data_IF_029905926404
#
_entry.id   IF_029905926404
#
_cell.length_a   1.000
_cell.length_b   1.000
_cell.length_c   1.000
_cell.angle_alpha   90.00
_cell.angle_beta   90.00
_cell.angle_gamma   90.00
#
_symmetry.space_group_name_H-M   'P 1'
#
loop_
_entity.id
_entity.type
_entity.pdbx_description
1 polymer ?
#
# COMPACT_ATOMS: atom_id res chain seq x y z
N UNK A 1 7.67 21.28 47.12
CA UNK A 1 6.65 20.76 46.59
C UNK A 1 6.85 19.61 45.76
N UNK A 2 7.36 18.31 46.04
CA UNK A 2 7.34 17.56 44.80
C UNK A 2 5.94 17.23 44.39
N UNK A 3 5.72 17.63 43.26
CA UNK A 3 4.89 16.97 42.50
C UNK A 3 4.61 15.96 42.45
N UNK A 4 3.99 14.90 42.99
CA UNK A 4 3.61 13.48 42.05
C UNK A 4 2.72 13.39 41.51
N UNK A 5 3.21 13.38 40.12
CA UNK A 5 2.15 13.01 39.22
C UNK A 5 1.01 11.98 40.00
N UNK A 6 0.13 12.35 39.87
CA UNK A 6 -1.32 11.77 40.16
C UNK A 6 -1.48 10.33 39.26
N UNK A 7 -1.62 9.15 39.27
CA UNK A 7 -1.65 7.99 38.86
C UNK A 7 -2.48 8.36 37.82
N UNK A 8 -2.24 7.82 36.28
CA UNK A 8 -2.72 7.88 35.07
C UNK A 8 -4.63 7.21 35.80
N UNK A 9 -5.54 7.51 34.67
CA UNK A 9 -6.30 6.55 35.52
C UNK A 9 -6.47 5.48 33.92
N UNK A 10 -7.10 4.24 34.90
CA UNK A 10 -6.96 2.87 33.87
C UNK A 10 -7.43 2.99 32.71
N UNK A 11 -6.51 2.51 31.72
CA UNK A 11 -7.51 3.01 30.36
C UNK A 11 -8.75 1.98 30.18
N UNK A 12 -9.39 3.04 29.46
CA UNK A 12 -10.52 2.56 29.62
C UNK A 12 -11.27 0.91 28.49
N UNK A 13 -11.61 -0.20 28.72
CA UNK A 13 -11.53 -1.03 27.99
C UNK A 13 -12.75 -1.03 27.05
N UNK A 14 -12.49 -1.43 25.70
CA UNK A 14 -13.81 -1.76 25.40
C UNK A 14 -14.67 -2.75 25.99
N UNK A 15 -15.40 -2.40 26.71
CA UNK A 15 -16.47 -3.23 26.64
C UNK A 15 -17.23 -4.28 26.02
N UNK A 16 -16.99 -5.31 25.52
CA UNK A 16 -17.38 -6.16 24.18
C UNK A 16 -18.79 -6.17 24.75
N UNK A 17 -19.60 -6.63 25.65
CA UNK A 17 -20.48 -6.42 25.98
C UNK A 17 -21.46 -5.17 25.73
N UNK A 18 -21.20 -4.22 25.50
CA UNK A 18 -22.15 -2.99 24.73
C UNK A 18 -21.37 -2.89 23.34
N UNK A 19 -21.03 -4.24 22.71
CA UNK A 19 -21.17 -4.27 21.18
C UNK A 19 -21.66 -5.30 20.63
N UNK A 20 -22.56 -5.88 21.52
CA UNK A 20 -23.88 -6.55 21.01
C UNK A 20 -22.99 -7.65 19.76
N UNK A 21 -24.41 -7.73 18.34
CA UNK A 21 -24.17 -8.68 17.62
C UNK A 21 -23.30 -8.31 16.78
N UNK A 22 -22.55 -7.11 16.64
CA UNK A 22 -21.70 -6.71 15.66
C UNK A 22 -20.43 -7.35 15.44
N UNK A 23 -19.47 -7.83 16.63
CA UNK A 23 -18.57 -9.00 16.33
C UNK A 23 -18.96 -9.93 15.70
N UNK A 24 -20.17 -10.69 15.40
CA UNK A 24 -20.45 -11.90 14.84
C UNK A 24 -20.92 -11.82 13.71
N UNK A 25 -21.81 -10.27 13.45
CA UNK A 25 -22.85 -10.20 11.97
C UNK A 25 -21.66 -9.94 10.82
N UNK A 26 -20.79 -8.85 10.95
CA UNK A 26 -19.52 -9.01 10.18
C UNK A 26 -18.44 -10.26 9.47
N UNK A 27 -18.01 -10.63 10.30
CA UNK A 27 -17.36 -12.31 9.73
C UNK A 27 -18.42 -12.80 9.29
N UNK A 28 -19.80 -13.29 9.68
CA UNK A 28 -20.70 -14.11 9.40
C UNK A 28 -21.43 -13.48 8.07
N UNK A 29 -21.69 -12.55 7.56
CA UNK A 29 -21.09 -11.89 6.15
C UNK A 29 -20.52 -12.35 5.28
N UNK A 30 -19.55 -11.60 5.54
CA UNK A 30 -18.06 -11.81 4.85
C UNK A 30 -18.04 -13.66 4.30
N UNK A 31 -18.26 -14.46 5.72
CA UNK A 31 -18.52 -15.92 5.16
C UNK A 31 -19.35 -16.05 4.85
N UNK A 32 -20.33 -15.83 4.47
CA UNK A 32 -22.19 -16.07 3.45
C UNK A 32 -21.45 -15.70 2.14
N UNK A 33 -20.78 -14.44 1.69
CA UNK A 33 -20.25 -13.66 0.73
C UNK A 33 -19.29 -14.36 -0.12
N UNK A 34 -18.49 -14.97 0.56
CA UNK A 34 -17.61 -15.99 -0.14
C UNK A 34 -18.10 -17.49 -0.67
N UNK A 35 -19.37 -17.96 0.69
CA UNK A 35 -19.79 -19.49 0.51
C UNK A 35 -20.68 -18.86 -1.25
N UNK A 36 -21.01 -17.68 -1.35
CA UNK A 36 -21.96 -17.38 -2.33
C UNK A 36 -21.09 -17.05 -3.80
N UNK A 37 -19.93 -16.86 -3.83
CA UNK A 37 -18.98 -16.51 -5.31
C UNK A 37 -18.50 -17.65 -5.22
N UNK A 38 -18.08 -18.84 -4.36
CA UNK A 38 -17.39 -20.05 -4.49
C UNK A 38 -18.53 -20.94 -5.34
N UNK A 39 -20.15 -21.13 -4.30
CA UNK A 39 -20.72 -21.79 -5.17
C UNK A 39 -21.10 -21.18 -6.68
N UNK A 40 -21.70 -19.86 -6.73
CA UNK A 40 -21.48 -19.08 -8.32
C UNK A 40 -20.57 -19.68 -9.05
N UNK A 41 -19.42 -19.67 -8.92
CA UNK A 41 -17.87 -19.88 -9.79
C UNK A 41 -17.94 -21.26 -10.37
N UNK A 42 -18.25 -22.05 -9.12
CA UNK A 42 -18.38 -23.56 -9.70
C UNK A 42 -19.99 -24.04 -10.20
N UNK A 43 -20.31 -23.17 -10.34
CA UNK A 43 -21.64 -22.98 -11.25
C UNK A 43 -21.59 -23.19 -13.28
N UNK A 44 -20.58 -22.28 -13.25
CA UNK A 44 -20.35 -21.96 -14.76
C UNK A 44 -19.09 -21.37 -14.75
N UNK A 45 -18.55 -20.78 -14.47
CA UNK A 45 -17.78 -19.76 -14.38
C UNK A 45 -16.41 -19.52 -13.69
N UNK A 46 -15.43 -20.72 -13.91
CA UNK A 46 -14.11 -20.61 -13.10
C UNK A 46 -13.74 -19.60 -13.20
N UNK A 47 -13.01 -19.07 -14.43
CA UNK A 47 -11.45 -18.45 -14.80
C UNK A 47 -12.83 -17.03 -14.05
N UNK A 48 -13.75 -16.93 -14.05
CA UNK A 48 -14.12 -15.32 -14.08
C UNK A 48 -14.25 -15.29 -11.72
N UNK A 49 -14.40 -16.49 -11.73
CA UNK A 49 -14.18 -16.90 -9.95
C UNK A 49 -12.66 -16.38 -9.64
N UNK A 50 -11.50 -16.97 -10.50
CA UNK A 50 -10.24 -17.15 -10.38
C UNK A 50 -9.41 -15.99 -10.31
N UNK A 51 -10.20 -14.62 -11.40
CA UNK A 51 -9.67 -13.39 -11.48
C UNK A 51 -10.35 -12.72 -10.28
N UNK A 52 -11.51 -12.59 -10.07
CA UNK A 52 -12.27 -11.54 -9.54
C UNK A 52 -11.99 -12.03 -7.98
N UNK A 53 -11.95 -13.49 -7.58
CA UNK A 53 -10.99 -13.89 -5.92
C UNK A 53 -9.74 -13.04 -6.07
N UNK A 54 -8.84 -13.09 -6.63
CA UNK A 54 -7.32 -12.80 -7.03
C UNK A 54 -7.56 -11.37 -6.60
N UNK A 55 -8.74 -10.60 -7.02
CA UNK A 55 -8.84 -9.09 -7.07
C UNK A 55 -9.04 -8.76 -5.90
N UNK A 56 -9.68 -9.80 -5.18
CA UNK A 56 -10.47 -9.10 -3.50
C UNK A 56 -9.22 -9.39 -2.99
N UNK A 57 -8.88 -10.49 -2.83
CA UNK A 57 -7.57 -10.85 -2.38
C UNK A 57 -6.33 -9.36 -2.10
N UNK A 58 -6.00 -9.09 -3.58
CA UNK A 58 -4.81 -7.94 -4.02
C UNK A 58 -5.58 -6.86 -2.92
N UNK A 59 -6.64 -6.28 -2.73
CA UNK A 59 -7.26 -5.50 -2.26
C UNK A 59 -6.97 -5.56 -0.72
N UNK A 60 -7.60 -6.76 -0.12
CA UNK A 60 -7.72 -7.23 1.14
C UNK A 60 -6.09 -7.13 1.55
N UNK A 61 -4.92 -7.55 0.83
CA UNK A 61 -3.88 -7.20 1.23
C UNK A 61 -3.17 -6.17 1.20
N UNK A 62 -3.48 -4.93 0.64
CA UNK A 62 -2.75 -3.87 0.12
C UNK A 62 -3.07 -3.32 0.82
N UNK A 63 -4.69 -3.02 1.85
CA UNK A 63 -4.98 -2.68 2.84
C UNK A 63 -4.19 -3.25 4.30
N UNK A 64 -4.26 -4.16 4.11
CA UNK A 64 -2.98 -4.80 5.37
C UNK A 64 -1.69 -4.28 5.64
N UNK A 65 -0.97 -4.55 4.17
CA UNK A 65 0.21 -3.95 4.08
C UNK A 65 0.33 -2.81 4.24
N UNK A 66 -0.82 -1.85 4.05
CA UNK A 66 -0.63 0.06 4.17
C UNK A 66 -0.73 0.28 5.62
N UNK A 67 -1.75 -0.43 6.57
CA UNK A 67 -1.33 -0.70 7.76
C UNK A 67 0.00 -1.28 8.66
N UNK A 68 0.05 -2.28 7.86
CA UNK A 68 1.64 -2.78 8.40
C UNK A 68 2.76 -1.47 8.45
N UNK A 69 2.65 -0.88 6.98
CA UNK A 69 3.61 0.01 6.48
C UNK A 69 3.93 1.07 7.58
N UNK A 70 2.51 1.57 7.53
CA UNK A 70 1.79 2.52 8.79
C UNK A 70 2.90 2.17 9.89
N UNK A 71 2.47 1.33 10.55
CA UNK A 71 2.79 0.94 12.15
C UNK A 71 4.36 1.03 11.83
N UNK A 72 5.37 0.05 10.94
CA UNK A 72 6.44 0.46 10.90
C UNK A 72 7.18 1.45 11.06
N UNK A 73 6.77 2.49 9.96
CA UNK A 73 6.97 3.96 9.71
C UNK A 73 6.73 4.56 11.19
N UNK A 74 5.83 4.85 11.86
CA UNK A 74 5.40 5.34 13.12
C UNK A 74 6.69 4.30 14.31
N UNK A 75 6.67 3.49 14.28
CA UNK A 75 7.75 3.03 15.36
C UNK A 75 8.98 3.81 14.61
N UNK A 76 9.56 3.82 13.59
CA UNK A 76 10.83 4.22 13.23
C UNK A 76 11.21 5.66 13.41
N UNK A 77 9.92 6.37 13.18
CA UNK A 77 10.58 7.88 13.41
C UNK A 77 10.08 8.44 14.47
N UNK A 78 9.82 7.55 15.86
CA UNK A 78 9.19 8.03 16.61
C UNK A 78 7.88 8.88 17.12
N UNK A 79 6.86 8.60 16.46
CA UNK A 79 5.67 9.80 16.34
C UNK A 79 5.00 9.95 17.41
N UNK A 80 5.21 10.30 17.84
CA UNK A 80 4.55 10.19 19.82
C UNK A 80 2.40 10.78 19.32
N UNK A 81 2.63 11.71 18.59
CA UNK A 81 1.22 12.18 18.02
C UNK A 81 0.37 11.32 17.35
N UNK A 82 0.78 9.95 16.99
CA UNK A 82 0.24 8.87 16.18
C UNK A 82 -0.14 7.48 16.88
N UNK A 83 -0.27 7.69 18.24
CA UNK A 83 -0.07 6.67 19.42
C UNK A 83 -1.50 5.64 18.79
N UNK A 84 -2.42 6.92 18.85
CA UNK A 84 -3.92 6.06 18.61
C UNK A 84 -4.09 5.60 17.45
N UNK A 85 -3.87 6.29 16.53
CA UNK A 85 -3.71 5.76 15.15
C UNK A 85 -3.08 4.66 14.91
N UNK A 86 -1.49 4.71 15.32
CA UNK A 86 -0.99 3.00 15.41
C UNK A 86 -1.59 2.06 16.14
N UNK A 87 -2.44 2.28 17.19
CA UNK A 87 -3.35 0.36 17.66
C UNK A 87 -4.39 0.34 16.52
N UNK A 88 -5.23 1.26 16.10
CA UNK A 88 -5.86 0.93 14.81
C UNK A 88 -5.62 0.20 13.69
N UNK A 89 -4.30 0.66 13.34
CA UNK A 89 -3.34 -0.10 12.18
C UNK A 89 -2.52 -1.44 12.99
N UNK A 90 -1.78 -1.69 13.89
CA UNK A 90 -1.82 -2.75 14.19
C UNK A 90 -2.55 -3.59 14.62
N UNK A 91 -3.96 -3.27 14.84
CA UNK A 91 -5.22 -4.44 15.37
C UNK A 91 -5.27 -4.86 13.40
N UNK A 92 -5.24 -4.04 12.47
CA UNK A 92 -5.25 -4.29 11.10
C UNK A 92 -4.60 -5.02 10.13
N UNK A 93 -2.93 -4.74 10.66
CA UNK A 93 -1.99 -5.18 10.55
C UNK A 93 -1.68 -6.57 10.98
N UNK A 94 -2.61 -6.97 11.82
CA UNK A 94 -2.76 -8.45 12.46
C UNK A 94 -3.59 -9.55 11.93
N UNK A 95 -4.50 -8.98 10.82
CA UNK A 95 -4.98 -10.11 10.10
C UNK A 95 -4.53 -10.31 9.06
N UNK A 96 -3.07 -10.26 9.00
CA UNK A 96 -2.63 -11.15 7.96
C UNK A 96 -2.28 -12.60 7.93
N UNK A 97 -2.43 -13.05 9.28
CA UNK A 97 -2.64 -14.73 8.94
C UNK A 97 -4.22 -15.08 8.37
N UNK A 98 -5.63 -14.15 8.75
CA UNK A 98 -6.40 -14.89 8.27
C UNK A 98 -6.44 -14.39 6.01
N UNK A 99 -5.18 -13.28 6.00
CA UNK A 99 -4.80 -13.56 4.13
C UNK A 99 -4.61 -14.60 3.83
N UNK A 100 -3.61 -15.20 4.66
CA UNK A 100 -2.46 -16.41 4.66
C UNK A 100 -3.71 -17.90 4.27
N UNK A 101 -4.65 -17.94 4.85
CA UNK A 101 -5.66 -18.91 4.99
C UNK A 101 -6.47 -18.55 3.49
N UNK A 102 -6.52 -17.10 3.13
CA UNK A 102 -7.47 -17.31 2.48
C UNK A 102 -6.52 -17.00 0.69
N UNK A 103 -5.44 -16.85 0.72
CA UNK A 103 -4.75 -17.45 -0.52
C UNK A 103 -4.28 -18.73 -0.34
N UNK A 104 -5.13 -19.48 -0.13
CA UNK A 104 -4.82 -21.12 -0.25
C UNK A 104 -5.43 -21.76 -1.23
N UNK A 105 -7.03 -20.84 -1.66
CA UNK A 105 -7.64 -21.31 -2.68
C UNK A 105 -6.79 -20.80 -4.53
N UNK A 106 -6.24 -19.78 -4.03
CA UNK A 106 -5.29 -19.08 -4.83
C UNK A 106 -3.89 -20.32 -5.17
N UNK A 107 -3.56 -20.33 -4.37
CA UNK A 107 -2.10 -21.14 -4.84
C UNK A 107 -2.63 -22.84 -4.93
N UNK A 108 -3.80 -23.72 -4.69
CA UNK A 108 -4.18 -24.83 -5.21
C UNK A 108 -5.43 -25.23 -5.82
N UNK A 109 -6.19 -24.13 -5.93
CA UNK A 109 -7.37 -24.27 -7.08
C UNK A 109 -7.33 -23.59 -8.41
N UNK A 110 -6.45 -22.47 -8.55
CA UNK A 110 -6.66 -21.99 -9.46
C UNK A 110 -5.17 -21.23 -10.14
N UNK A 111 -4.26 -21.85 -9.80
CA UNK A 111 -2.75 -21.16 -10.39
C UNK A 111 -2.60 -21.47 -11.92
N UNK A 112 -2.87 -22.52 -12.50
CA UNK A 112 -3.08 -22.84 -13.72
C UNK A 112 -3.89 -21.71 -14.92
N UNK A 113 -5.41 -21.49 -14.26
CA UNK A 113 -6.72 -20.59 -14.52
C UNK A 113 -6.23 -19.22 -14.67
N UNK A 114 -5.27 -18.79 -13.19
CA UNK A 114 -4.64 -17.52 -13.32
C UNK A 114 -3.21 -17.50 -14.05
N UNK A 115 -2.45 -18.32 -14.67
CA UNK A 115 -1.06 -17.74 -14.36
C UNK A 115 -1.04 -18.26 -15.90
N UNK A 116 -0.62 -17.99 -17.41
CA UNK A 116 -0.74 -18.75 -18.21
C UNK A 116 0.64 -19.31 -18.56
N UNK A 117 1.69 -18.55 -17.89
CA UNK A 117 3.06 -19.35 -18.09
C UNK A 117 3.31 -20.84 -17.33
N UNK A 118 2.52 -21.02 -16.66
CA UNK A 118 2.32 -22.33 -15.99
C UNK A 118 1.72 -23.43 -16.87
N UNK A 119 1.31 -23.23 -17.83
CA UNK A 119 0.34 -23.95 -18.85
C UNK A 119 0.77 -24.23 -20.40
N UNK A 120 1.43 -23.06 -20.73
CA UNK A 120 2.09 -22.63 -21.52
C UNK A 120 3.10 -23.48 -21.82
N UNK A 121 3.58 -24.21 -23.11
CA UNK A 121 5.05 -24.93 -23.58
C UNK A 121 6.28 -24.16 -23.70
N UNK A 122 7.12 -24.47 -23.14
CA UNK A 122 8.31 -23.64 -23.73
C UNK A 122 8.93 -23.95 -24.84
N UNK A 123 8.69 -24.62 -25.68
CA UNK A 123 8.83 -24.41 -27.04
C UNK A 123 8.01 -23.22 -28.01
N UNK A 124 6.93 -22.98 -27.56
CA UNK A 124 5.94 -21.78 -28.27
C UNK A 124 6.50 -20.56 -27.97
N UNK A 125 6.99 -20.30 -26.49
CA UNK A 125 7.47 -18.38 -26.17
C UNK A 125 8.76 -18.69 -25.85
N UNK A 126 9.98 -18.04 -26.51
CA UNK A 126 11.26 -17.99 -26.30
C UNK A 126 11.35 -16.92 -25.20
N UNK A 127 10.43 -15.69 -24.89
CA UNK A 127 10.62 -15.33 -23.75
C UNK A 127 10.30 -15.88 -22.56
N UNK A 128 9.66 -16.82 -22.15
CA UNK A 128 9.29 -17.34 -21.43
C UNK A 128 10.35 -18.42 -20.73
N UNK A 129 11.18 -18.97 -21.65
CA UNK A 129 12.46 -19.54 -21.36
C UNK A 129 13.42 -18.76 -21.17
N UNK A 130 14.10 -18.05 -21.32
CA UNK A 130 14.24 -16.53 -20.35
C UNK A 130 14.21 -16.17 -19.08
N UNK A 131 12.71 -16.05 -18.88
CA UNK A 131 12.07 -15.50 -18.22
C UNK A 131 12.14 -17.19 -16.42
N UNK A 132 12.47 -18.33 -16.89
CA UNK A 132 12.34 -19.65 -16.40
C UNK A 132 12.65 -19.57 -14.96
N UNK A 133 13.90 -19.05 -15.07
CA UNK A 133 14.50 -19.14 -13.25
C UNK A 133 13.65 -18.46 -12.36
N UNK A 134 13.08 -17.50 -13.21
CA UNK A 134 11.82 -16.60 -12.15
C UNK A 134 10.68 -17.32 -12.42
N UNK A 135 9.98 -17.62 -13.28
CA UNK A 135 8.89 -18.18 -13.59
C UNK A 135 8.64 -19.41 -13.31
N UNK A 136 8.90 -19.76 -12.16
CA UNK A 136 9.07 -21.68 -11.74
C UNK A 136 8.36 -21.83 -10.95
N UNK A 137 7.40 -22.84 -10.97
CA UNK A 137 6.03 -23.37 -9.83
C UNK A 137 6.64 -23.73 -8.59
N UNK A 138 7.70 -24.14 -8.07
CA UNK A 138 8.23 -24.84 -6.73
C UNK A 138 8.98 -23.33 -5.95
N UNK A 139 9.48 -22.65 -7.18
CA UNK A 139 10.61 -21.20 -6.49
C UNK A 139 9.27 -20.16 -6.41
N UNK A 140 8.07 -19.84 -6.97
CA UNK A 140 7.15 -19.11 -7.22
C UNK A 140 6.27 -19.27 -5.46
N UNK A 141 6.19 -20.83 -5.55
CA UNK A 141 4.84 -20.77 -4.19
C UNK A 141 6.29 -20.90 -2.89
N UNK A 142 7.40 -21.03 -3.26
CA UNK A 142 8.35 -20.35 -2.00
C UNK A 142 8.02 -18.68 -1.61
N UNK A 143 8.33 -18.49 -2.42
CA UNK A 143 8.22 -16.92 -2.51
C UNK A 143 7.36 -16.57 -1.91
N UNK A 144 5.55 -17.20 -2.40
CA UNK A 144 4.53 -16.30 -1.69
C UNK A 144 4.71 -17.07 -0.30
N UNK A 145 4.75 -18.40 -0.23
CA UNK A 145 5.11 -18.73 1.65
C UNK A 145 5.28 -17.77 2.30
N UNK A 146 6.90 -17.59 2.07
CA UNK A 146 7.90 -16.66 2.32
C UNK A 146 6.97 -15.16 2.72
N UNK A 147 6.21 -14.26 2.03
CA UNK A 147 5.97 -13.22 1.54
C UNK A 147 5.03 -12.99 2.99
N UNK A 148 3.67 -14.02 2.71
CA UNK A 148 3.02 -14.22 3.67
C UNK A 148 3.07 -14.48 5.03
N UNK A 149 4.50 -15.23 5.28
CA UNK A 149 4.56 -15.44 6.23
C UNK A 149 5.36 -14.49 6.90
N UNK A 150 6.12 -13.70 6.38
CA UNK A 150 6.98 -12.44 6.87
C UNK A 150 5.57 -11.36 7.54
N UNK A 151 4.87 -11.36 6.49
CA UNK A 151 3.63 -10.09 6.88
C UNK A 151 3.11 -10.93 8.30
N UNK A 152 2.71 -12.31 8.63
CA UNK A 152 1.66 -12.62 9.36
C UNK A 152 2.97 -12.23 10.76
N UNK A 153 3.71 -12.99 10.45
CA UNK A 153 4.62 -12.40 11.71
C UNK A 153 5.04 -11.25 12.20
N UNK A 154 5.06 -10.58 11.13
CA UNK A 154 5.29 -9.03 11.50
C UNK A 154 4.16 -8.21 11.95
N UNK A 155 3.30 -8.64 11.25
CA UNK A 155 1.86 -8.30 12.02
C UNK A 155 1.77 -8.58 13.32
N UNK A 156 2.17 -10.03 13.77
CA UNK A 156 1.31 -10.56 14.64
C UNK A 156 2.55 -10.13 16.22
N UNK A 157 3.89 -10.03 15.46
CA UNK A 157 4.78 -9.46 16.24
C UNK A 157 4.39 -8.04 17.18
N UNK A 158 4.10 -7.08 16.52
CA UNK A 158 4.04 -5.48 16.52
C UNK A 158 2.71 -5.58 17.64
N UNK A 159 1.91 -6.23 17.05
CA UNK A 159 0.42 -6.06 17.96
C UNK A 159 0.15 -7.02 18.92
N UNK A 160 1.80 -8.01 19.15
CA UNK A 160 1.80 -8.59 20.77
C UNK A 160 2.64 -7.87 21.37
N UNK A 161 3.68 -7.29 20.71
CA UNK A 161 4.56 -6.53 21.76
C UNK A 161 4.09 -5.27 22.20
N UNK A 162 3.42 -4.36 21.31
CA UNK A 162 2.66 -3.63 21.96
C UNK A 162 1.37 -3.31 22.70
N UNK A 163 0.74 -4.41 22.91
CA UNK A 163 -0.39 -5.03 23.68
C UNK A 163 0.29 -5.73 25.20
N UNK A 164 1.92 -5.97 25.36
CA UNK A 164 2.58 -6.75 26.11
C UNK A 164 3.28 -5.40 27.17
N UNK A 165 3.63 -4.04 25.95
CA UNK A 165 4.07 -2.32 26.31
C UNK A 165 2.45 -2.17 27.25
N UNK A 166 1.47 -1.97 26.80
CA UNK A 166 0.60 -1.70 27.48
C UNK A 166 0.35 -1.94 28.88
N UNK A 167 0.32 -3.27 28.76
CA UNK A 167 0.85 -4.23 30.25
C UNK A 167 1.85 -3.97 31.41
N UNK A 168 2.84 -4.17 30.78
CA UNK A 168 4.11 -3.80 31.43
C UNK A 168 4.86 -2.62 32.19
N UNK A 169 4.44 -1.52 31.17
CA UNK A 169 5.31 -0.68 31.52
C UNK A 169 6.21 -0.21 30.78
N UNK A 170 7.38 -1.39 29.89
CA UNK A 170 8.65 -1.16 30.26
C UNK A 170 8.94 -0.38 28.89
N UNK A 171 9.85 0.61 29.04
CA UNK A 171 10.82 1.37 28.15
C UNK A 171 11.37 0.37 27.36
N UNK A 172 11.94 -0.65 27.64
CA UNK A 172 12.45 -1.61 26.55
C UNK A 172 11.70 -1.86 25.48
N UNK A 173 10.35 -2.72 25.71
CA UNK A 173 9.61 -2.93 24.45
C UNK A 173 9.51 -2.17 23.44
N UNK A 174 9.10 -0.72 23.46
CA UNK A 174 9.83 0.29 22.84
C UNK A 174 10.73 0.34 21.47
N UNK A 175 11.78 0.57 22.56
CA UNK A 175 13.55 0.72 21.55
C UNK A 175 13.09 -1.08 21.32
N UNK A 176 12.82 -1.87 21.37
CA UNK A 176 12.80 -3.34 20.94
C UNK A 176 12.13 -3.54 19.42
N UNK A 177 10.96 -2.62 19.51
CA UNK A 177 9.84 -2.42 18.73
C UNK A 177 10.74 -1.26 17.41
N UNK A 178 11.28 -0.39 17.84
CA UNK A 178 11.92 0.77 17.12
C UNK A 178 12.96 -0.18 16.62
N UNK A 179 13.50 -0.88 17.02
CA UNK A 179 14.61 -1.38 16.20
C UNK A 179 14.76 -2.53 15.37
N UNK A 180 13.50 -3.46 15.57
CA UNK A 180 13.19 -4.37 14.55
C UNK A 180 12.33 -3.37 13.25
N UNK A 181 11.73 -2.47 13.63
CA UNK A 181 11.32 -1.18 12.64
C UNK A 181 12.11 -1.01 11.77
N UNK A 182 13.66 -0.88 12.07
CA UNK A 182 14.84 -0.51 11.01
C UNK A 182 14.69 -1.46 9.91
N UNK A 183 15.01 -2.81 10.05
CA UNK A 183 15.47 -4.03 9.57
C UNK A 183 14.26 -4.22 8.89
N UNK A 184 12.85 -4.31 9.33
CA UNK A 184 11.69 -4.83 8.67
C UNK A 184 10.94 -3.89 7.10
N UNK A 185 11.48 -2.44 7.35
CA UNK A 185 11.04 -1.62 6.56
C UNK A 185 11.50 -1.91 5.23
N UNK A 186 12.82 -1.90 5.12
CA UNK A 186 13.25 -2.15 3.75
C UNK A 186 12.84 -3.68 2.85
N UNK A 187 12.93 -4.73 4.32
CA UNK A 187 12.21 -6.10 3.78
C UNK A 187 11.17 -6.21 2.92
N UNK A 188 10.33 -5.05 4.21
CA UNK A 188 8.73 -4.86 3.54
C UNK A 188 8.76 -4.56 2.20
N UNK A 189 9.44 -3.37 2.15
CA UNK A 189 9.30 -2.69 0.29
C UNK A 189 9.90 -4.23 -0.63
N UNK A 190 10.67 -4.45 -0.46
CA UNK A 190 11.06 -6.16 -1.30
C UNK A 190 10.09 -6.96 -1.25
N UNK A 191 9.78 -7.45 -0.70
CA UNK A 191 8.76 -8.56 -0.12
C UNK A 191 7.00 -8.40 -0.93
N UNK A 192 6.57 -6.57 -0.81
CA UNK A 192 5.60 -5.63 -1.40
C UNK A 192 5.81 -5.83 -2.78
N UNK A 193 7.21 -5.16 -3.18
CA UNK A 193 7.68 -5.42 -5.11
C UNK A 193 7.63 -6.34 -5.08
N UNK A 194 8.05 -8.08 -4.85
CA UNK A 194 8.13 -9.09 -5.17
C UNK A 194 6.51 -9.58 -5.42
N UNK A 195 5.75 -9.53 -4.46
CA UNK A 195 4.72 -10.14 -4.54
C UNK A 195 4.04 -9.48 -5.37
N UNK A 196 4.07 -7.99 -5.92
CA UNK A 196 3.21 -7.41 -6.53
C UNK A 196 3.98 -8.00 -8.10
N UNK A 197 4.67 -8.50 -8.35
CA UNK A 197 5.14 -8.59 -9.69
C UNK A 197 4.80 -10.54 -9.92
N UNK A 198 4.88 -11.09 -8.59
CA UNK A 198 4.34 -12.77 -8.53
C UNK A 198 2.71 -12.61 -8.89
N UNK A 199 2.01 -11.49 -8.14
CA UNK A 199 0.43 -11.71 -8.12
C UNK A 199 -0.34 -11.24 -9.29
N UNK A 200 0.55 -10.44 -9.79
CA UNK A 200 -0.68 -8.99 -10.55
C UNK A 200 0.41 -9.31 -11.64
N UNK A 201 1.86 -8.54 -12.21
CA UNK A 201 2.34 -8.35 -13.43
C UNK A 201 2.30 -9.81 -14.08
N UNK A 202 2.71 -10.89 -13.35
CA UNK A 202 2.75 -12.30 -13.56
C UNK A 202 1.64 -13.35 -14.55
N UNK A 203 0.31 -12.39 -13.95
CA UNK A 203 -0.87 -12.66 -14.99
C UNK A 203 -0.64 -12.85 -16.36
N UNK A 204 -0.07 -11.37 -17.25
CA UNK A 204 0.76 -11.27 -18.19
C UNK A 204 2.21 -11.32 -18.41
N UNK A 205 2.77 -12.36 -18.45
CA UNK A 205 4.18 -12.26 -18.77
C UNK A 205 4.69 -12.06 -19.80
N UNK A 206 4.50 -11.29 -21.15
CA UNK A 206 4.71 -10.84 -22.04
C UNK A 206 5.09 -9.35 -21.77
N UNK A 207 4.19 -8.84 -20.75
CA UNK A 207 4.16 -7.36 -20.34
C UNK A 207 5.21 -6.81 -19.65
N UNK A 208 6.18 -5.91 -20.30
CA UNK A 208 7.07 -5.24 -19.66
C UNK A 208 6.88 -3.72 -20.34
N UNK A 209 6.54 -2.63 -19.60
CA UNK A 209 6.77 -1.60 -19.24
C UNK A 209 8.17 -1.27 -19.87
N UNK A 210 8.23 -1.29 -20.53
CA UNK A 210 9.83 -0.19 -21.75
C UNK A 210 8.79 0.94 -21.56
N UNK A 211 9.11 2.50 -20.81
CA UNK A 211 8.20 3.36 -21.18
C UNK A 211 9.05 3.85 -22.69
N UNK A 212 8.74 3.50 -23.90
CA UNK A 212 9.43 4.57 -24.87
C UNK A 212 9.55 5.68 -25.03
N UNK A 213 8.46 6.53 -24.06
CA UNK A 213 8.34 7.57 -23.91
C UNK A 213 9.18 8.87 -23.62
N UNK A 214 9.77 8.72 -23.21
CA UNK A 214 10.90 9.61 -22.25
C UNK A 214 12.04 9.84 -23.56
N UNK A 215 12.44 8.51 -24.34
CA UNK A 215 13.36 9.02 -25.22
C UNK A 215 12.96 9.70 -27.11
N UNK A 216 12.16 9.33 -27.53
CA UNK A 216 11.02 9.77 -28.79
C UNK A 216 10.64 11.54 -28.67
N UNK A 217 9.85 11.54 -27.05
CA UNK A 217 9.36 12.99 -27.36
C UNK A 217 10.76 14.08 -26.76
N UNK A 218 11.59 13.75 -25.85
CA UNK A 218 13.12 14.57 -25.69
C UNK A 218 14.11 14.95 -26.90
N UNK A 219 13.67 14.31 -27.98
CA UNK A 219 14.75 14.61 -28.97
C UNK A 219 13.99 15.11 -30.02
N UNK A 220 12.64 15.57 -30.29
CA UNK A 220 12.02 17.14 -30.67
C UNK A 220 11.93 17.85 -29.98
N UNK A 221 13.13 18.66 -29.04
CA UNK A 221 12.90 19.95 -29.22
C UNK A 221 13.58 20.45 -30.29
N UNK A 222 12.63 21.38 -30.93
CA UNK A 222 13.87 21.79 -32.24
C UNK A 222 14.60 23.33 -31.42
N UNK A 223 15.91 22.80 -31.41
CA UNK A 223 16.97 23.88 -31.34
C UNK A 223 16.47 25.15 -32.16
N UNK A 224 15.45 26.00 -31.89
CA UNK A 224 15.05 26.69 -32.80
C UNK A 224 16.23 27.98 -32.09
N UNK A 225 17.22 28.12 -33.27
CA UNK A 225 18.47 28.86 -33.55
C UNK A 225 18.05 30.32 -32.56
N UNK A 226 18.14 30.59 -31.87
CA UNK A 226 18.59 32.18 -31.25
C UNK A 226 19.48 32.65 -32.31
N UNK A 227 18.85 33.25 -33.05
CA UNK A 227 19.58 34.35 -34.07
C UNK A 227 19.69 35.75 -33.35
N UNK A 228 20.62 36.21 -33.07
CA UNK A 228 20.86 37.77 -32.39
C UNK A 228 20.71 38.63 -33.28
N UNK A 229 19.42 39.20 -32.68
CA UNK A 229 18.56 40.21 -33.29
C UNK A 229 19.69 41.65 -33.00
N UNK A 230 20.16 41.66 -33.81
CA UNK A 230 20.97 43.08 -34.15
C UNK A 230 20.13 44.19 -34.47
N UNK A 231 19.00 44.66 -33.63
CA UNK A 231 18.84 45.94 -33.81
C UNK A 231 19.27 47.13 -33.09
N UNK A 232 19.38 48.03 -34.18
CA UNK A 232 20.21 49.63 -34.03
C UNK A 232 18.61 50.36 -33.00
N UNK A 233 18.99 51.36 -32.05
CA UNK A 233 18.00 52.22 -31.78
C UNK A 233 17.33 52.91 -32.85
N UNK A 234 15.73 53.06 -32.30
CA UNK A 234 15.24 54.11 -32.57
C UNK A 234 14.22 55.04 -31.57
N UNK A 235 14.74 56.03 -30.84
CA UNK A 235 13.71 57.30 -31.03
C UNK A 235 12.84 56.61 -29.58
N UNK A 236 12.48 57.39 -28.16
CA UNK A 236 11.90 57.35 -26.98
C UNK A 236 10.74 58.73 -27.50
N UNK A 237 9.67 58.45 -28.09
CA UNK A 237 8.62 59.62 -28.38
C UNK A 237 7.92 59.38 -27.38
N UNK A 238 8.01 60.34 -26.53
CA UNK A 238 7.17 60.82 -25.38
C UNK A 238 5.73 61.51 -25.80
N UNK A 239 4.62 60.84 -25.69
CA UNK A 239 3.48 61.46 -25.41
C UNK A 239 2.19 60.46 -25.77
N UNK A 240 1.44 60.09 -24.81
CA UNK A 240 0.48 60.98 -24.20
C UNK A 240 -0.67 60.10 -23.48
N UNK A 241 -1.31 61.28 -22.72
CA UNK A 241 -2.00 60.87 -21.25
C UNK A 241 -2.98 59.82 -20.65
N UNK A 242 -3.11 59.86 -19.20
CA UNK A 242 -3.74 58.94 -18.91
C UNK A 242 -5.15 60.04 -18.52
N UNK A 243 -6.18 59.14 -18.92
CA UNK A 243 -8.04 59.91 -19.07
C UNK A 243 -8.35 59.52 -18.16
N UNK A 244 -8.72 59.85 -17.03
CA UNK A 244 -9.96 59.61 -15.89
C UNK A 244 -10.87 58.76 -15.69
N UNK A 245 -10.80 58.07 -14.36
CA UNK A 245 -11.95 57.78 -13.94
C UNK A 245 -12.29 58.39 -12.47
N UNK A 246 -12.96 58.42 -11.89
CA UNK A 246 -13.26 59.04 -10.88
C UNK A 246 -12.84 58.73 -9.31
N UNK A 247 -12.73 59.65 -8.91
CA UNK A 247 -12.60 59.43 -7.45
C UNK A 247 -13.64 59.00 -6.59
N UNK A 248 -14.03 58.27 -5.72
CA UNK A 248 -14.90 57.99 -4.59
C UNK A 248 -13.54 58.12 -3.20
N UNK A 249 -13.77 59.31 -2.56
CA UNK A 249 -13.45 59.35 -1.22
C UNK A 249 -14.20 58.44 -0.56
N UNK A 250 -13.84 58.36 1.19
CA UNK A 250 -14.42 58.54 2.23
C UNK A 250 -14.79 57.01 2.82
N UNK A 251 -14.29 56.31 3.30
CA UNK A 251 -14.53 55.90 4.72
C UNK A 251 -13.13 55.20 5.56
N UNK A 252 -13.12 55.61 6.96
CA UNK A 252 -11.75 55.49 7.28
C UNK A 252 -11.70 56.94 7.70
N UNK A 253 -12.35 57.37 9.27
CA UNK A 253 -11.63 58.28 9.98
C UNK A 253 -13.00 58.09 11.57
N UNK A 254 -12.26 57.33 12.33
CA UNK A 254 -12.00 57.96 14.16
C UNK A 254 -13.34 56.65 14.18
N UNK A 255 -12.64 56.47 15.48
CA UNK A 255 -12.81 56.65 16.71
C UNK A 255 -12.12 55.44 17.32
#
# INVERSE_FOLDING_TARGET
>A
MSHHPAPLPPAEKLRIERLGILPVLFPAMGILGLASTFIWGFLGHRDQLAFSYLFAFAVGFTICAGALFWTLLHHALDADWSVIVRRILESIASCFPILLVLFLPIAFLFPHDLWHWMTTDLAEDPLLAWKRPFLNEPFFYIRCAFYLLFFSLAGLLYRGLSVRQDTDGDPRLTLRLRHTAYGFIPLFVLCLTFAGFDWLMALDHHWYTRSPLVLHHVGRLPLRRMRPVLHGPPHFNQQRPCSNRPSERSLYRGT
#
